data_IF_520429411149
#
_entry.id   IF_520429411149
#
_cell.length_a   1.000
_cell.length_b   1.000
_cell.length_c   1.000
_cell.angle_alpha   90.00
_cell.angle_beta   90.00
_cell.angle_gamma   90.00
#
_symmetry.space_group_name_H-M   'P 1'
#
loop_
_entity.id
_entity.type
_entity.pdbx_description
1 polymer ?
#
# COMPACT_ATOMS: atom_id res chain seq x y z
N UNK A 1 -6.13 -11.26 1.41
CA UNK A 1 -6.63 -9.60 1.21
C UNK A 1 -6.36 -9.73 3.02
N UNK A 2 -5.50 -8.60 3.44
CA UNK A 2 -5.12 -8.24 4.93
C UNK A 2 -5.68 -7.30 5.18
N UNK A 3 -6.02 -6.42 5.78
CA UNK A 3 -6.54 -5.62 6.56
C UNK A 3 -6.36 -5.33 7.60
N UNK A 4 -6.41 -3.88 8.23
CA UNK A 4 -6.21 -3.11 9.43
C UNK A 4 -7.73 -2.49 10.05
N UNK A 5 -7.84 -2.98 10.75
CA UNK A 5 -9.60 -1.61 11.61
C UNK A 5 -9.63 -0.98 12.52
N UNK A 6 -10.91 -0.35 13.01
CA UNK A 6 -10.48 0.08 13.72
C UNK A 6 -11.48 -0.30 14.70
N UNK A 7 -11.53 -0.15 15.94
CA UNK A 7 -12.87 -0.72 16.54
C UNK A 7 -14.24 -0.62 15.95
N UNK A 8 -14.02 -0.30 15.45
CA UNK A 8 -15.49 0.16 15.22
C UNK A 8 -16.19 -0.62 13.61
N UNK A 9 -14.50 -1.12 13.13
CA UNK A 9 -14.51 -1.88 11.99
C UNK A 9 -14.15 -1.00 10.87
N UNK A 10 -14.02 -0.32 11.17
CA UNK A 10 -13.52 0.85 9.50
C UNK A 10 -11.93 0.52 9.35
N UNK A 11 -11.99 0.31 8.08
CA UNK A 11 -10.39 -0.31 7.50
C UNK A 11 -9.63 1.36 7.63
N UNK A 12 -8.35 0.34 8.24
CA UNK A 12 -7.75 1.23 8.40
C UNK A 12 -6.61 1.29 7.00
N UNK A 13 -5.91 0.46 7.15
CA UNK A 13 -5.31 0.01 5.67
C UNK A 13 -5.76 -1.01 5.17
N UNK A 14 -5.69 -1.62 3.59
CA UNK A 14 -6.20 -3.07 3.36
C UNK A 14 -4.65 -3.21 2.02
N UNK A 15 -4.25 -4.69 2.34
CA UNK A 15 -2.85 -4.72 1.17
C UNK A 15 -3.44 -5.76 0.36
N UNK A 16 -3.14 -5.65 -0.71
CA UNK A 16 -3.80 -6.22 -2.30
C UNK A 16 -2.01 -6.98 -2.50
N UNK A 17 -2.04 -7.93 -2.93
CA UNK A 17 -0.55 -9.46 -3.07
C UNK A 17 -1.42 -10.02 -3.95
N UNK A 18 -0.38 -10.05 -4.87
CA UNK A 18 -0.54 -11.40 -6.12
C UNK A 18 0.48 -12.03 -5.42
N UNK A 19 -0.28 -13.27 -5.13
CA UNK A 19 0.54 -14.54 -4.50
C UNK A 19 1.22 -13.61 -3.00
N UNK A 20 2.60 -14.13 -3.16
CA UNK A 20 3.07 -13.14 -1.62
C UNK A 20 3.63 -12.31 -1.99
N UNK A 21 3.68 -11.24 -3.33
CA UNK A 21 4.38 -10.41 -3.17
C UNK A 21 3.19 -9.39 -2.78
N UNK A 22 3.23 -7.90 -2.48
CA UNK A 22 2.40 -7.01 -2.11
C UNK A 22 2.63 -6.26 -3.57
N UNK A 23 1.69 -5.33 -3.65
CA UNK A 23 1.35 -4.45 -5.27
C UNK A 23 0.32 -3.41 -4.66
N UNK A 24 0.15 -3.36 -3.89
CA UNK A 24 -1.21 -1.98 -3.65
C UNK A 24 -1.32 -2.18 -1.56
N UNK A 25 -1.24 -1.08 -1.29
CA UNK A 25 -1.88 -0.46 -0.22
C UNK A 25 -3.31 0.01 -0.52
N UNK A 26 -4.20 0.37 0.13
CA UNK A 26 -5.48 1.35 0.17
C UNK A 26 -5.45 2.02 1.74
N UNK A 27 -5.50 2.84 2.04
CA UNK A 27 -5.46 3.34 3.23
C UNK A 27 -6.77 4.57 3.94
N UNK A 28 -7.33 4.09 4.71
CA UNK A 28 -9.11 4.90 4.87
C UNK A 28 -10.10 4.00 3.38
N UNK A 29 -11.11 4.57 4.17
CA UNK A 29 -12.63 3.93 3.29
C UNK A 29 -13.49 5.03 2.53
N UNK A 30 -14.03 4.61 1.86
CA UNK A 30 -14.85 5.08 1.38
C UNK A 30 -14.29 6.59 0.19
N UNK A 31 -14.99 7.91 -0.32
CA UNK A 31 -14.25 8.51 -1.32
C UNK A 31 -12.98 9.02 -0.55
N UNK A 32 -12.77 9.05 0.51
CA UNK A 32 -11.25 9.65 0.99
C UNK A 32 -9.90 8.61 1.05
N UNK A 33 -10.55 7.41 0.42
CA UNK A 33 -9.58 6.49 0.71
C UNK A 33 -8.64 6.68 -0.26
N UNK A 34 -7.28 6.27 -0.04
CA UNK A 34 -5.83 6.71 -0.73
C UNK A 34 -5.20 5.44 -1.21
N UNK A 35 -4.86 5.36 -2.63
CA UNK A 35 -4.20 4.16 -3.07
C UNK A 35 -3.02 4.28 -3.31
N UNK A 36 -1.93 3.31 -3.08
CA UNK A 36 -0.57 3.35 -3.31
C UNK A 36 -0.01 1.90 -4.03
N UNK A 37 0.62 2.08 -4.69
CA UNK A 37 1.54 1.22 -6.03
C UNK A 37 2.39 0.60 -5.06
N UNK A 38 2.66 -0.15 -4.51
CA UNK A 38 3.86 -0.72 -3.72
C UNK A 38 4.69 -1.59 -4.89
N UNK A 39 5.98 -1.12 -4.73
CA UNK A 39 6.91 -1.48 -5.53
C UNK A 39 8.15 -2.47 -4.63
N UNK A 40 8.87 -3.59 -5.15
CA UNK A 40 9.34 -4.28 -3.98
C UNK A 40 10.67 -4.52 -4.47
N UNK A 41 11.43 -5.22 -4.26
CA UNK A 41 12.95 -5.71 -4.16
C UNK A 41 12.59 -7.44 -5.01
N UNK A 42 13.98 -7.79 -5.08
CA UNK A 42 13.86 -9.37 -5.63
C UNK A 42 12.94 -10.29 -4.76
N UNK A 43 13.09 -10.22 -3.36
CA UNK A 43 12.63 -11.22 -2.59
C UNK A 43 11.30 -10.40 -2.31
N UNK A 44 10.40 -9.52 -2.60
CA UNK A 44 9.22 -9.24 -2.65
C UNK A 44 8.84 -8.56 -1.47
N UNK A 45 10.17 -7.85 -0.66
CA UNK A 45 10.24 -6.90 0.44
C UNK A 45 9.73 -5.33 -0.69
N UNK A 46 8.98 -4.66 0.58
CA UNK A 46 8.28 -3.19 0.16
C UNK A 46 9.02 -2.56 -0.28
N UNK A 47 9.65 -1.38 -1.26
CA UNK A 47 11.37 -0.38 -1.16
C UNK A 47 10.33 0.52 -1.37
N UNK A 48 9.10 1.12 -1.94
CA UNK A 48 8.33 2.23 -1.92
C UNK A 48 6.86 2.28 -2.21
N UNK A 49 5.86 3.34 -2.02
CA UNK A 49 5.02 3.53 -2.23
C UNK A 49 4.74 4.85 -3.20
N UNK A 50 3.94 4.33 -4.45
CA UNK A 50 3.80 5.30 -5.16
C UNK A 50 2.24 5.60 -4.99
N UNK A 51 1.86 7.21 -5.20
CA UNK A 51 0.68 7.57 -4.98
C UNK A 51 -0.23 6.73 -6.41
N UNK A 52 -1.25 6.01 -6.35
CA UNK A 52 -1.73 5.54 -7.44
C UNK A 52 -2.31 6.58 -8.27
N UNK A 53 -3.08 7.76 -7.77
CA UNK A 53 -3.59 8.85 -8.49
C UNK A 53 -2.89 9.40 -9.53
N UNK A 54 -1.61 9.64 -9.48
CA UNK A 54 -0.51 10.14 -10.15
C UNK A 54 0.39 9.00 -10.84
N UNK A 55 0.49 8.00 -10.14
CA UNK A 55 1.66 6.88 -10.60
C UNK A 55 2.93 7.27 -10.58
N UNK A 56 3.22 8.30 -9.95
CA UNK A 56 4.66 9.45 -10.21
C UNK A 56 5.26 9.18 -8.71
N UNK A 57 4.04 10.04 -7.80
CA UNK A 57 4.84 10.47 -6.85
C UNK A 57 5.22 9.62 -5.75
N UNK A 58 6.23 9.33 -5.23
CA UNK A 58 6.55 8.52 -4.21
C UNK A 58 6.40 9.04 -3.10
N UNK A 59 5.66 8.35 -2.10
CA UNK A 59 5.19 8.96 -0.95
C UNK A 59 5.91 8.61 0.25
N UNK A 60 6.32 7.10 0.17
CA UNK A 60 7.48 6.32 1.00
C UNK A 60 8.50 5.65 0.41
N UNK A 61 9.39 5.94 0.86
CA UNK A 61 10.99 4.98 0.16
C UNK A 61 11.40 4.57 1.87
N UNK A 62 11.70 3.20 1.17
CA UNK A 62 13.03 2.70 1.99
C UNK A 62 14.56 1.95 1.00
N UNK A 63 15.02 2.83 0.47
CA UNK A 63 16.36 2.68 -0.14
C UNK A 63 17.77 2.08 0.96
N UNK A 64 17.48 0.97 0.90
CA UNK A 64 18.99 0.47 2.08
C UNK A 64 20.05 1.46 1.48
N UNK A 65 21.23 2.00 2.15
CA UNK A 65 22.14 3.23 1.94
C UNK A 65 23.02 1.36 1.69
#
# INVERSE_FOLDING_TARGET
MIGEYNADGVPLVKYICLGDKPVAATYGAGTTAKTYWITTDAQNTPRRLINAADGTTTVWAWDEQ
#
